data_IF_998853858046
#
_entry.id   IF_998853858046
#
_cell.length_a   1.000
_cell.length_b   1.000
_cell.length_c   1.000
_cell.angle_alpha   90.00
_cell.angle_beta   90.00
_cell.angle_gamma   90.00
#
_symmetry.space_group_name_H-M   'P 1'
#
loop_
_entity.id
_entity.type
_entity.pdbx_description
1 polymer ?
#
# COMPACT_ATOMS: atom_id res chain seq x y z
N UNK A 1 6.45 -12.39 6.62
CA UNK A 1 6.59 -11.96 7.77
C UNK A 1 5.18 -10.81 8.13
N UNK A 2 4.63 -10.65 8.96
CA UNK A 2 3.54 -9.78 9.18
C UNK A 2 4.17 -8.15 10.12
N UNK A 3 3.71 -6.86 9.95
CA UNK A 3 4.21 -6.15 10.57
C UNK A 3 3.92 -6.09 12.42
N UNK A 4 4.46 -5.94 13.53
CA UNK A 4 3.80 -5.55 14.53
C UNK A 4 3.61 -4.63 15.10
N UNK A 5 3.22 -3.60 14.27
CA UNK A 5 2.21 -2.25 14.57
C UNK A 5 0.57 -3.06 14.42
N UNK A 6 0.10 -2.87 15.25
CA UNK A 6 -1.71 -3.50 15.27
C UNK A 6 -2.25 -2.04 14.57
N UNK A 7 -2.26 -0.80 14.74
CA UNK A 7 -2.96 -0.04 13.95
C UNK A 7 -2.87 0.23 12.39
N UNK A 8 -0.90 -0.09 11.94
CA UNK A 8 -0.80 -0.29 10.87
C UNK A 8 -1.65 -1.76 9.87
N UNK A 9 -1.68 -2.89 11.00
CA UNK A 9 -2.11 -4.10 10.02
C UNK A 9 -3.62 -3.64 10.41
N UNK A 10 -4.09 -3.30 10.65
CA UNK A 10 -5.62 -2.87 10.82
C UNK A 10 -5.67 -2.17 9.29
N UNK A 11 -5.20 -1.02 9.12
CA UNK A 11 -5.16 -0.51 7.82
C UNK A 11 -4.76 -1.17 6.53
N UNK A 12 -3.72 -1.71 6.70
CA UNK A 12 -3.63 -3.23 5.90
C UNK A 12 -4.91 -3.98 5.54
N UNK A 13 -5.10 -4.44 6.56
CA UNK A 13 -6.61 -5.18 6.35
C UNK A 13 -7.94 -4.33 5.56
N UNK A 14 -7.84 -3.25 5.81
CA UNK A 14 -8.66 -2.09 4.89
C UNK A 14 -8.94 -1.87 3.93
N UNK A 15 -7.62 -1.65 3.40
CA UNK A 15 -7.26 -2.19 2.17
C UNK A 15 -7.42 -2.56 1.56
N UNK A 16 -7.73 -4.15 1.14
CA UNK A 16 -8.21 -5.46 1.10
C UNK A 16 -10.03 -5.36 0.51
N UNK A 17 -10.76 -4.79 1.08
CA UNK A 17 -11.95 -5.09 1.25
C UNK A 17 -12.20 -4.00 -0.25
N UNK A 18 -11.50 -2.92 -0.48
CA UNK A 18 -12.14 -2.21 -1.89
C UNK A 18 -11.60 -2.86 -2.62
N UNK A 19 -10.39 -3.66 -2.66
CA UNK A 19 -9.31 -4.24 -3.96
C UNK A 19 -10.48 -5.57 -4.08
N UNK A 20 -10.99 -6.93 -3.27
CA UNK A 20 -11.68 -7.33 -3.22
C UNK A 20 -13.46 -6.74 -4.08
N UNK A 21 -13.73 -5.81 -4.04
CA UNK A 21 -14.82 -5.30 -4.64
C UNK A 21 -14.32 -4.52 -5.86
N UNK A 22 -13.42 -4.22 -6.41
CA UNK A 22 -12.75 -3.81 -7.18
C UNK A 22 -13.45 -2.25 -7.49
N UNK A 23 -13.27 -1.47 -6.05
CA UNK A 23 -13.48 -0.40 -6.02
C UNK A 23 -11.86 0.41 -5.78
N UNK A 24 -12.08 0.85 -6.87
CA UNK A 24 -10.32 1.49 -7.06
C UNK A 24 -10.79 2.78 -6.95
N UNK A 25 -11.40 3.55 -7.02
CA UNK A 25 -11.54 4.84 -6.23
C UNK A 25 -11.40 4.73 -4.78
N UNK A 26 -12.67 3.86 -3.72
CA UNK A 26 -12.16 3.78 -2.64
C UNK A 26 -10.85 3.55 -1.98
N UNK A 27 -10.48 2.72 -2.82
CA UNK A 27 -8.51 2.44 -2.12
C UNK A 27 -7.70 3.37 -2.51
N UNK A 28 -8.08 4.01 -3.55
CA UNK A 28 -7.37 5.69 -3.97
C UNK A 28 -7.32 6.01 -2.59
N UNK A 29 -8.29 6.83 -2.68
CA UNK A 29 -8.75 7.53 -1.12
C UNK A 29 -7.68 7.10 0.23
N UNK A 30 -7.62 5.51 -0.11
CA UNK A 30 -7.32 5.32 1.18
C UNK A 30 -5.46 4.75 0.94
N UNK A 31 -5.15 4.86 0.27
CA UNK A 31 -3.58 4.53 0.00
C UNK A 31 -2.96 5.66 -0.23
N UNK A 32 -3.57 6.84 -0.89
CA UNK A 32 -2.78 7.29 -1.26
C UNK A 32 -2.23 8.73 -0.01
N UNK A 33 -0.83 9.38 -0.17
CA UNK A 33 -0.46 10.29 0.83
C UNK A 33 -1.87 11.19 0.96
N UNK A 34 -1.65 12.05 2.08
CA UNK A 34 -2.59 12.84 2.30
C UNK A 34 -2.18 14.30 1.71
N UNK A 35 -0.87 14.54 1.40
CA UNK A 35 -0.43 15.72 0.82
C UNK A 35 -0.47 15.70 -0.80
N UNK A 36 -1.11 15.20 -1.36
CA UNK A 36 -1.29 14.93 -2.50
C UNK A 36 -2.43 16.02 -3.32
N UNK A 37 -1.82 16.17 -4.54
CA UNK A 37 -2.90 16.84 -5.30
C UNK A 37 -4.41 16.54 -5.26
N UNK A 38 -5.63 16.77 -5.82
CA UNK A 38 -6.72 16.23 -6.50
C UNK A 38 -5.99 15.64 -8.06
N UNK A 39 -5.71 16.49 -8.35
CA UNK A 39 -5.14 16.00 -9.92
C UNK A 39 -3.92 14.73 -9.99
N UNK A 40 -3.33 14.95 -8.95
CA UNK A 40 -2.17 13.90 -8.63
C UNK A 40 -3.16 12.45 -8.27
N UNK A 41 -4.37 12.27 -7.98
CA UNK A 41 -5.36 11.68 -7.27
C UNK A 41 -6.22 11.17 -8.47
N UNK A 42 -6.44 11.85 -9.48
CA UNK A 42 -7.62 11.70 -10.59
C UNK A 42 -6.07 11.13 -11.55
N UNK A 43 -5.00 11.97 -11.67
CA UNK A 43 -4.43 10.71 -12.48
C UNK A 43 -3.76 9.70 -12.17
N UNK A 44 -3.74 9.24 -10.77
CA UNK A 44 -2.84 7.91 -10.22
C UNK A 44 -4.45 6.72 -10.69
N UNK A 45 -5.79 7.75 -10.54
CA UNK A 45 -6.82 6.35 -10.92
C UNK A 45 -7.14 6.30 -11.92
N UNK A 46 -6.81 7.35 -12.78
CA UNK A 46 -6.80 7.31 -14.54
C UNK A 46 -5.82 6.42 -15.02
N UNK A 47 -4.77 5.71 -14.76
CA UNK A 47 -3.91 5.31 -14.39
C UNK A 47 -4.39 3.54 -14.38
N UNK A 48 -4.66 3.90 -13.19
CA UNK A 48 -5.41 2.22 -12.85
C UNK A 48 -6.34 1.88 -13.89
N UNK A 49 -7.02 2.66 -13.87
CA UNK A 49 -8.69 2.34 -14.81
C UNK A 49 -7.64 2.32 -16.06
N UNK A 50 -6.85 2.55 -16.55
CA UNK A 50 -6.18 2.62 -17.99
C UNK A 50 -5.13 1.45 -17.93
N UNK A 51 -4.88 0.80 -17.38
CA UNK A 51 -3.63 -0.14 -17.00
C UNK A 51 -4.44 -1.50 -15.99
N UNK A 52 -4.62 -2.49 -16.40
CA UNK A 52 -5.46 -3.88 -15.81
C UNK A 52 -4.59 -4.26 -14.66
N UNK A 53 -3.02 -4.37 -15.68
CA UNK A 53 -1.91 -4.40 -15.10
C UNK A 53 -1.32 -3.86 -14.32
N UNK A 54 -1.44 -2.62 -13.92
CA UNK A 54 -0.93 -2.10 -12.68
C UNK A 54 -1.90 -2.18 -11.90
N UNK A 55 -3.05 -2.42 -12.13
CA UNK A 55 -4.02 -2.63 -10.99
C UNK A 55 -3.59 -3.73 -10.40
N UNK A 56 -3.20 -4.98 -11.41
CA UNK A 56 -3.33 -6.31 -10.66
C UNK A 56 -1.96 -6.34 -9.92
N UNK A 57 -0.83 -5.46 -10.45
CA UNK A 57 0.52 -5.57 -9.59
C UNK A 57 0.32 -5.10 -8.32
N UNK A 58 -0.04 -3.63 -8.50
CA UNK A 58 -0.29 -2.85 -7.20
C UNK A 58 -1.41 -4.02 -6.00
N UNK A 59 -2.34 -4.50 -6.65
CA UNK A 59 -2.93 -5.31 -5.58
C UNK A 59 -2.72 -6.32 -5.20
N UNK A 60 -1.75 -6.89 -5.87
CA UNK A 60 -0.95 -8.18 -5.50
C UNK A 60 0.49 -7.88 -4.33
N UNK A 61 1.09 -6.78 -4.63
CA UNK A 61 2.05 -6.32 -4.00
C UNK A 61 0.92 -5.88 -2.36
N UNK A 62 0.06 -5.54 -2.17
CA UNK A 62 -0.74 -5.10 -1.24
C UNK A 62 -0.99 -6.61 -0.44
N UNK A 63 -1.81 -7.30 -0.94
CA UNK A 63 -2.27 -9.10 -0.28
C UNK A 63 -0.72 -9.74 0.22
N UNK A 64 0.49 -9.42 -0.72
CA UNK A 64 1.91 -10.11 0.13
C UNK A 64 2.00 -9.06 1.75
N UNK A 65 2.00 -7.76 1.70
CA UNK A 65 2.01 -6.50 3.00
C UNK A 65 0.98 -6.92 3.68
N UNK A 66 -0.29 -7.38 3.24
CA UNK A 66 -1.25 -7.24 4.56
C UNK A 66 -0.74 -9.13 4.97
N UNK A 67 -1.15 -9.78 3.94
CA UNK A 67 -0.63 -11.49 4.86
C UNK A 67 1.01 -11.65 5.30
N UNK A 68 1.41 -11.25 5.14
CA UNK A 68 2.76 -11.16 5.40
C UNK A 68 3.91 -12.28 4.84
N UNK A 69 3.02 -12.93 3.66
CA UNK A 69 3.61 -14.37 3.09
C UNK A 69 4.13 -13.68 1.45
N UNK A 70 5.56 -14.32 2.01
CA UNK A 70 7.02 -13.30 0.81
C UNK A 70 7.47 -12.11 1.25
N UNK A 71 6.91 -11.83 2.48
CA UNK A 71 7.49 -10.75 2.92
C UNK A 71 9.12 -11.02 3.64
N UNK A 72 10.04 -10.57 3.57
CA UNK A 72 11.34 -10.77 3.70
C UNK A 72 11.72 -10.51 5.09
N UNK A 73 11.58 -8.58 5.12
CA UNK A 73 11.91 -8.22 5.99
C UNK A 73 11.08 -6.72 6.24
N UNK A 74 11.03 -6.48 7.71
CA UNK A 74 10.15 -5.19 7.76
C UNK A 74 11.27 -4.17 8.72
N UNK A 75 11.34 -2.75 8.14
CA UNK A 75 11.75 -1.85 8.94
C UNK A 75 11.25 -1.01 9.17
N UNK A 76 10.91 -0.52 10.85
CA UNK A 76 10.88 0.50 11.53
C UNK A 76 11.64 1.73 11.33
N UNK A 77 11.26 3.14 10.89
CA UNK A 77 11.93 4.15 10.46
C UNK A 77 11.08 5.46 11.56
N UNK A 78 11.55 6.35 11.93
CA UNK A 78 11.21 7.08 12.70
C UNK A 78 10.19 7.00 14.18
N UNK A 79 10.72 6.16 14.97
CA UNK A 79 10.19 5.74 15.91
C UNK A 79 8.88 4.96 15.87
N UNK A 80 8.81 4.39 14.70
CA UNK A 80 7.31 3.36 14.30
C UNK A 80 6.53 3.90 13.26
N UNK A 81 6.92 5.49 13.01
CA UNK A 81 6.26 5.90 12.36
C UNK A 81 5.73 6.07 10.92
N UNK A 82 7.25 5.04 9.91
CA UNK A 82 7.27 4.60 8.58
C UNK A 82 7.65 3.67 9.24
N UNK A 83 7.36 2.43 7.97
CA UNK A 83 7.43 1.34 8.04
C UNK A 83 7.78 0.70 6.82
N UNK A 84 8.67 0.29 6.78
CA UNK A 84 9.53 -0.08 4.89
C UNK A 84 9.06 -1.95 4.85
N UNK A 85 8.24 -2.75 3.89
CA UNK A 85 8.63 -3.33 3.42
C UNK A 85 9.39 -4.39 1.98
N UNK A 86 10.19 -5.49 2.68
CA UNK A 86 10.57 -5.77 1.55
C UNK A 86 10.54 -7.01 1.14
N UNK A 87 9.90 -7.37 -0.09
CA UNK A 87 10.05 -8.49 -0.61
C UNK A 87 9.96 -8.51 -2.37
N UNK A 88 9.81 -9.73 -3.10
CA UNK A 88 9.84 -10.11 -4.16
C UNK A 88 8.52 -10.01 -4.89
N UNK A 89 8.23 -9.42 -5.80
CA UNK A 89 6.94 -8.77 -6.89
C UNK A 89 6.40 -10.25 -6.93
N UNK A 90 4.84 -10.53 -6.04
CA UNK A 90 4.55 -11.53 -6.55
C UNK A 90 4.62 -12.48 -7.45
N UNK A 91 4.08 -11.31 -8.87
CA UNK A 91 3.92 -11.71 -10.19
C UNK A 91 5.12 -11.53 -10.87
N UNK A 92 6.01 -11.14 -11.28
CA UNK A 92 7.07 -10.81 -11.24
C UNK A 92 8.75 -11.14 -10.92
N UNK A 93 8.97 -12.48 -11.02
CA UNK A 93 10.53 -13.02 -10.85
C UNK A 93 11.63 -12.05 -11.44
N UNK A 94 12.52 -12.26 -10.15
CA UNK A 94 13.59 -11.58 -9.96
C UNK A 94 13.24 -10.15 -9.56
N UNK A 95 11.97 -9.75 -9.33
CA UNK A 95 12.07 -8.17 -9.16
C UNK A 95 11.39 -7.93 -7.78
N UNK A 96 12.89 -7.07 -7.04
CA UNK A 96 12.08 -7.28 -5.17
C UNK A 96 11.74 -5.63 -5.76
N UNK A 97 11.02 -5.47 -4.35
CA UNK A 97 10.18 -4.44 -4.31
C UNK A 97 10.41 -4.09 -2.58
N UNK A 98 10.05 -2.70 -2.96
CA UNK A 98 10.39 -1.91 -1.53
C UNK A 98 8.79 -1.19 -1.43
N UNK A 99 7.87 -1.23 -0.15
CA UNK A 99 6.95 -0.72 0.00
C UNK A 99 6.75 0.21 1.50
N UNK A 100 6.71 1.35 1.26
CA UNK A 100 6.59 2.20 2.77
C UNK A 100 5.45 2.56 2.99
N UNK A 101 5.05 2.63 4.35
CA UNK A 101 4.08 3.33 4.57
C UNK A 101 4.07 3.96 5.87
N UNK A 102 3.24 5.30 5.98
CA UNK A 102 3.60 6.45 6.68
C UNK A 102 2.63 6.71 7.70
N UNK A 103 2.68 7.48 8.67
CA UNK A 103 1.53 7.24 9.47
C UNK A 103 1.61 9.06 9.82
N UNK A 104 0.37 9.66 8.89
CA UNK A 104 0.69 11.17 8.86
C UNK A 104 -1.01 11.77 8.96
N UNK A 105 -0.99 12.75 8.95
CA UNK A 105 -2.13 14.00 8.98
C UNK A 105 -2.41 14.13 10.54
N UNK A 106 -3.38 14.97 10.64
CA UNK A 106 -4.51 15.28 11.99
C UNK A 106 -6.33 14.45 12.21
N UNK A 107 -6.77 14.24 12.40
CA UNK A 107 -5.99 12.98 13.11
C UNK A 107 -4.79 11.67 12.37
N UNK A 108 -4.47 11.15 12.89
CA UNK A 108 -2.88 10.55 12.46
C UNK A 108 -3.31 9.08 11.37
N UNK A 109 -3.26 9.23 10.41
CA UNK A 109 -3.40 8.22 9.65
C UNK A 109 -2.42 7.62 8.64
N UNK A 110 -2.59 5.92 8.37
CA UNK A 110 -1.56 5.12 7.65
C UNK A 110 -1.57 5.30 6.04
N UNK A 111 -0.77 6.14 5.59
CA UNK A 111 -1.07 5.66 3.90
C UNK A 111 0.49 5.61 3.29
N UNK A 112 0.37 5.23 2.29
CA UNK A 112 1.34 4.77 1.43
C UNK A 112 2.14 5.81 1.70
N UNK A 113 3.96 6.07 1.28
CA UNK A 113 4.65 6.66 1.29
C UNK A 113 5.42 6.91 -0.19
N UNK A 114 5.10 7.89 -0.55
CA UNK A 114 5.63 8.84 -1.89
C UNK A 114 7.23 8.48 -2.16
#
# INVERSE_FOLDING_TARGET
MKTSIPALQTYLTSLIAPIESEDKQKFVELFVPLDVTSEDITGFLGDLNSSPSQWLNLTSEIRVIESGEGVERIEEEDGGKKIIFYFEHPLLEGCDREVEFVLSGEPPEWRAGG
#
